data_IF_147079114200
#
_entry.id   IF_147079114200
#
_cell.length_a   1.000
_cell.length_b   1.000
_cell.length_c   1.000
_cell.angle_alpha   90.00
_cell.angle_beta   90.00
_cell.angle_gamma   90.00
#
_symmetry.space_group_name_H-M   'P 1'
#
loop_
_entity.id
_entity.type
_entity.pdbx_description
1 polymer ?
#
# COMPACT_ATOMS: atom_id res chain seq x y z
N UNK A 1 -7.71 -36.70 14.61
CA UNK A 1 -7.34 -37.30 13.83
C UNK A 1 -6.09 -36.80 12.63
N UNK A 2 -5.20 -36.32 12.81
CA UNK A 2 -4.06 -35.78 11.97
C UNK A 2 -3.68 -36.35 10.67
N UNK A 3 -4.24 -35.63 9.78
CA UNK A 3 -4.23 -36.21 8.40
C UNK A 3 -2.28 -36.08 8.43
N UNK A 4 -2.09 -37.27 7.60
CA UNK A 4 -0.74 -37.62 7.68
C UNK A 4 0.13 -36.45 6.47
N UNK A 5 1.31 -35.40 6.98
CA UNK A 5 1.76 -34.60 6.76
C UNK A 5 2.76 -35.44 5.16
N UNK A 6 2.66 -35.17 3.97
CA UNK A 6 2.70 -35.47 3.16
C UNK A 6 4.16 -35.37 2.95
N UNK A 7 5.22 -35.78 3.57
CA UNK A 7 6.20 -35.95 3.58
C UNK A 7 7.64 -36.06 2.97
N UNK A 8 7.47 -35.46 1.86
CA UNK A 8 8.18 -35.68 0.21
C UNK A 8 9.45 -34.63 0.56
N UNK A 9 10.39 -35.92 0.11
CA UNK A 9 11.69 -35.45 0.62
C UNK A 9 12.51 -34.15 0.63
N UNK A 10 12.14 -33.37 -0.23
CA UNK A 10 12.30 -32.36 -1.33
C UNK A 10 11.72 -31.26 0.01
N UNK A 11 10.70 -31.25 0.49
CA UNK A 11 9.40 -30.78 1.83
C UNK A 11 10.52 -30.16 2.78
N UNK A 12 11.83 -31.21 3.04
CA UNK A 12 12.91 -30.58 3.92
C UNK A 12 13.70 -29.39 4.08
N UNK A 13 13.77 -28.58 2.41
CA UNK A 13 14.42 -27.53 2.01
C UNK A 13 13.45 -26.25 2.12
N UNK A 14 12.00 -26.59 2.35
CA UNK A 14 11.06 -25.81 2.05
C UNK A 14 11.09 -24.90 4.10
N UNK A 15 11.33 -23.82 4.37
CA UNK A 15 11.31 -23.52 5.45
C UNK A 15 9.67 -23.38 6.05
N UNK A 16 9.86 -23.86 7.63
CA UNK A 16 8.42 -24.64 8.11
C UNK A 16 7.79 -23.37 8.69
N UNK A 17 7.91 -22.60 8.50
CA UNK A 17 6.79 -21.18 9.07
C UNK A 17 6.16 -21.30 7.52
N UNK A 18 7.13 -20.88 6.68
CA UNK A 18 6.54 -20.83 4.98
C UNK A 18 5.65 -22.23 4.83
N UNK A 19 5.86 -23.47 5.44
CA UNK A 19 4.81 -24.64 5.14
C UNK A 19 3.12 -24.30 5.55
N UNK A 20 3.89 -23.69 6.83
CA UNK A 20 2.40 -23.66 7.75
C UNK A 20 1.47 -22.35 7.27
N UNK A 21 2.33 -21.39 6.19
CA UNK A 21 1.46 -20.43 5.79
C UNK A 21 0.60 -20.75 4.58
N UNK A 22 -0.45 -20.01 4.85
CA UNK A 22 -1.41 -20.32 3.84
C UNK A 22 -1.18 -18.89 2.67
N UNK A 23 -1.58 -19.75 1.02
CA UNK A 23 -1.15 -19.25 -0.16
C UNK A 23 -2.81 -17.25 -0.06
N UNK A 24 -2.07 -16.86 -0.48
CA UNK A 24 -3.57 -15.35 -0.55
C UNK A 24 -4.06 -15.82 -1.90
N UNK A 25 -5.77 -16.22 -0.91
CA UNK A 25 -6.29 -16.16 -1.75
C UNK A 25 -6.96 -15.12 -2.35
N UNK A 26 -7.14 -15.11 -3.83
CA UNK A 26 -8.16 -14.18 -4.63
C UNK A 26 -9.75 -14.45 -4.55
N UNK A 27 -10.73 -13.63 -4.06
CA UNK A 27 -12.13 -14.53 -4.29
C UNK A 27 -12.33 -14.11 -5.96
N UNK A 28 -13.53 -15.10 -5.86
CA UNK A 28 -14.10 -15.10 -7.63
C UNK A 28 -14.86 -13.95 -7.26
N UNK A 29 -14.94 -12.75 -8.00
CA UNK A 29 -15.42 -11.58 -8.36
C UNK A 29 -16.63 -11.70 -9.57
N UNK A 30 -16.36 -12.53 -10.41
CA UNK A 30 -17.14 -12.96 -11.71
C UNK A 30 -18.61 -12.86 -11.72
N UNK A 31 -18.89 -11.55 -12.38
CA UNK A 31 -20.58 -11.09 -12.43
C UNK A 31 -20.92 -10.27 -11.21
N UNK A 32 -19.99 -9.78 -10.13
CA UNK A 32 -20.17 -8.95 -9.23
C UNK A 32 -19.71 -8.08 -9.42
N UNK A 33 -20.72 -6.88 -8.49
CA UNK A 33 -19.97 -5.51 -8.14
C UNK A 33 -18.54 -5.97 -6.90
N UNK A 34 -17.29 -5.84 -7.79
CA UNK A 34 -16.42 -5.45 -6.79
C UNK A 34 -15.91 -4.54 -6.05
N UNK A 35 -16.05 -4.75 -5.17
CA UNK A 35 -15.79 -3.56 -3.92
C UNK A 35 -14.30 -4.15 -2.91
N UNK A 36 -13.93 -5.64 -3.01
CA UNK A 36 -13.19 -5.98 -1.67
C UNK A 36 -11.67 -5.48 -1.60
N UNK A 37 -11.15 -5.30 -2.82
CA UNK A 37 -9.83 -4.61 -3.31
C UNK A 37 -9.88 -3.08 -3.37
N UNK A 38 -10.23 -2.31 -3.33
CA UNK A 38 -10.00 -0.86 -3.51
C UNK A 38 -9.41 -0.14 -4.66
N UNK A 39 -10.09 -0.48 -5.91
CA UNK A 39 -9.74 -0.38 -6.80
C UNK A 39 -10.31 0.82 -7.30
N UNK A 40 -10.08 1.44 -8.51
CA UNK A 40 -10.98 2.43 -9.29
C UNK A 40 -11.64 1.98 -10.24
N UNK A 41 -13.27 2.29 -9.82
CA UNK A 41 -14.17 1.68 -10.72
C UNK A 41 -14.29 2.21 -12.07
N UNK A 42 -13.60 3.04 -12.42
CA UNK A 42 -13.74 3.84 -13.66
C UNK A 42 -12.83 3.43 -14.84
N UNK A 43 -13.11 2.79 -15.92
CA UNK A 43 -12.36 3.19 -17.13
C UNK A 43 -11.64 3.85 -17.68
N UNK A 44 -10.52 4.08 -17.78
CA UNK A 44 -10.11 5.10 -19.22
C UNK A 44 -11.44 5.57 -20.36
N UNK A 45 -11.78 6.88 -20.44
CA UNK A 45 -12.41 7.32 -21.49
C UNK A 45 -12.01 6.60 -23.02
N UNK A 46 -12.34 6.12 -23.80
CA UNK A 46 -12.76 5.03 -25.35
C UNK A 46 -11.58 5.88 -25.98
N UNK A 47 -11.14 7.00 -26.14
CA UNK A 47 -10.52 7.54 -26.62
C UNK A 47 -9.54 7.55 -26.27
N UNK A 48 -9.25 7.71 -24.95
CA UNK A 48 -7.77 7.39 -24.45
C UNK A 48 -7.51 5.87 -24.64
N UNK A 49 -8.35 4.81 -23.98
CA UNK A 49 -8.16 3.46 -24.81
C UNK A 49 -7.38 3.00 -25.81
N UNK A 50 -7.91 3.79 -27.03
CA UNK A 50 -7.55 3.82 -27.97
C UNK A 50 -6.15 4.21 -28.47
N UNK A 51 -5.69 5.54 -27.96
CA UNK A 51 -4.92 6.30 -27.58
C UNK A 51 -3.72 5.53 -27.23
N UNK A 52 -3.68 4.95 -25.84
CA UNK A 52 -2.74 3.68 -25.27
C UNK A 52 -2.93 2.31 -25.89
N UNK A 53 -3.86 1.88 -26.73
CA UNK A 53 -3.47 0.55 -27.20
C UNK A 53 -2.70 0.38 -28.43
N UNK A 54 -2.64 2.26 -28.91
CA UNK A 54 -1.44 2.18 -30.40
C UNK A 54 0.11 2.32 -29.87
N UNK A 55 0.04 3.15 -28.53
CA UNK A 55 1.62 3.60 -28.00
C UNK A 55 2.19 1.75 -27.77
N UNK A 56 0.76 1.23 -27.02
CA UNK A 56 1.34 -0.12 -26.37
C UNK A 56 1.65 -1.32 -27.63
N UNK A 57 1.35 -1.68 -28.79
CA UNK A 57 0.75 -1.79 -30.10
C UNK A 57 2.64 -1.33 -30.63
N UNK A 58 3.01 -0.31 -30.58
CA UNK A 58 4.30 -0.08 -31.19
C UNK A 58 5.42 -0.46 -30.29
N UNK A 59 5.76 -0.89 -28.92
CA UNK A 59 6.47 -1.30 -27.93
C UNK A 59 7.62 -2.17 -28.73
N UNK A 60 8.79 -2.36 -28.63
CA UNK A 60 9.73 -2.99 -28.78
C UNK A 60 9.24 -4.27 -27.62
N UNK A 61 8.68 -5.07 -27.33
CA UNK A 61 8.33 -6.22 -26.49
C UNK A 61 9.38 -6.87 -25.82
N UNK A 62 10.29 -7.40 -27.11
CA UNK A 62 11.23 -8.46 -27.30
C UNK A 62 12.93 -7.45 -26.48
N UNK A 63 12.83 -6.49 -26.05
CA UNK A 63 13.49 -5.57 -25.61
C UNK A 63 13.16 -5.21 -23.83
N UNK A 64 14.45 -5.05 -23.40
CA UNK A 64 14.01 -4.06 -21.90
C UNK A 64 14.11 -3.14 -21.97
N UNK A 65 13.31 -2.34 -21.07
CA UNK A 65 12.89 -0.68 -21.19
C UNK A 65 14.15 0.12 -21.08
N UNK A 66 14.99 -0.04 -20.93
CA UNK A 66 16.28 0.74 -20.98
C UNK A 66 15.83 1.79 -20.22
N UNK A 67 16.30 3.13 -20.88
CA UNK A 67 16.46 4.64 -20.28
C UNK A 67 15.31 4.82 -20.04
N UNK A 68 13.80 4.25 -20.42
CA UNK A 68 12.24 4.35 -20.28
C UNK A 68 12.24 4.10 -18.65
N UNK A 69 12.60 3.52 -18.37
CA UNK A 69 12.99 3.61 -16.51
C UNK A 69 13.10 4.85 -16.13
N UNK A 70 14.52 6.12 -16.32
CA UNK A 70 15.08 7.09 -16.53
C UNK A 70 13.94 8.29 -16.54
N UNK A 71 13.06 7.96 -17.28
CA UNK A 71 11.72 8.58 -18.50
C UNK A 71 10.62 9.05 -17.00
N UNK A 72 10.61 7.56 -16.86
CA UNK A 72 9.45 7.52 -15.65
C UNK A 72 9.67 8.05 -14.23
N UNK A 73 10.49 7.61 -13.60
CA UNK A 73 11.57 7.83 -12.61
C UNK A 73 11.60 9.99 -12.63
N UNK A 74 11.47 10.30 -13.72
CA UNK A 74 11.37 11.87 -13.88
C UNK A 74 10.23 12.69 -13.32
N UNK A 75 9.58 11.73 -14.33
CA UNK A 75 7.95 12.41 -14.90
C UNK A 75 6.94 11.62 -12.94
N UNK A 76 7.79 10.77 -12.65
CA UNK A 76 6.83 10.67 -10.77
C UNK A 76 7.37 11.45 -9.96
N UNK A 77 8.41 11.82 -10.26
CA UNK A 77 9.36 12.63 -9.09
C UNK A 77 8.53 14.49 -9.32
N UNK A 78 8.61 14.02 -10.57
CA UNK A 78 7.61 15.73 -10.91
C UNK A 78 6.27 15.98 -10.18
N UNK A 79 5.62 14.77 -10.75
CA UNK A 79 3.74 14.37 -10.13
C UNK A 79 3.86 14.38 -8.74
N UNK A 80 5.16 13.79 -7.95
CA UNK A 80 5.19 13.74 -6.61
C UNK A 80 5.55 15.05 -5.48
N UNK A 81 6.01 16.11 -6.78
CA UNK A 81 6.55 17.29 -5.94
C UNK A 81 8.24 16.83 -5.37
N UNK A 82 8.62 15.99 -5.50
CA UNK A 82 9.90 15.22 -4.80
C UNK A 82 10.44 16.31 -4.63
N UNK A 83 10.85 16.45 -3.37
CA UNK A 83 12.33 17.72 -3.06
C UNK A 83 13.92 16.99 -3.68
N UNK A 84 14.68 18.27 -3.80
CA UNK A 84 15.86 18.48 -4.04
C UNK A 84 16.63 17.22 -2.93
N UNK A 85 17.18 16.62 -3.26
CA UNK A 85 18.38 15.96 -2.30
C UNK A 85 17.76 14.51 -2.62
N UNK A 86 16.44 14.23 -3.08
CA UNK A 86 15.62 12.87 -2.92
C UNK A 86 15.75 12.40 -4.23
N UNK A 87 15.48 11.21 -4.38
CA UNK A 87 15.55 10.15 -5.12
C UNK A 87 14.32 9.30 -5.47
N UNK A 88 13.71 8.81 -6.32
CA UNK A 88 12.95 7.69 -6.36
C UNK A 88 13.20 5.89 -6.73
N UNK A 89 12.45 5.35 -5.93
CA UNK A 89 12.96 3.45 -6.21
C UNK A 89 11.73 3.28 -6.90
N UNK A 90 11.54 2.39 -8.17
CA UNK A 90 10.02 1.79 -8.70
C UNK A 90 10.02 0.38 -7.88
N UNK A 91 9.30 -0.18 -7.87
CA UNK A 91 8.79 -1.51 -7.62
C UNK A 91 6.81 -1.80 -8.41
N UNK A 92 7.07 -3.57 -8.64
CA UNK A 92 5.76 -4.18 -9.55
C UNK A 92 4.59 -4.15 -8.15
N UNK A 93 4.41 -2.74 -7.94
CA UNK A 93 3.34 -2.74 -6.78
C UNK A 93 3.79 -2.20 -5.21
N UNK A 94 3.67 -1.94 -4.50
CA UNK A 94 4.04 -1.42 -3.28
C UNK A 94 4.49 -2.27 -2.52
N UNK A 95 4.08 -3.45 -3.10
CA UNK A 95 4.30 -5.08 -1.87
C UNK A 95 5.43 -5.41 -2.26
N UNK A 96 6.26 -5.13 -3.77
CA UNK A 96 7.48 -5.33 -4.51
C UNK A 96 8.46 -4.81 -3.06
N UNK A 97 7.77 -3.61 -3.21
CA UNK A 97 8.65 -2.25 -2.18
C UNK A 97 8.93 -2.78 -0.69
N UNK A 98 7.38 -2.98 -0.23
CA UNK A 98 7.56 -3.57 1.05
C UNK A 98 8.77 -4.41 1.20
N UNK A 99 8.78 -5.59 0.91
CA UNK A 99 9.33 -7.01 0.21
C UNK A 99 11.16 -5.98 0.23
N UNK A 100 11.32 -5.10 -0.61
CA UNK A 100 12.87 -5.44 -0.93
C UNK A 100 13.19 -4.35 0.60
N UNK A 101 12.55 -3.65 0.95
CA UNK A 101 12.95 -2.93 2.06
C UNK A 101 13.52 -3.73 3.55
N UNK A 102 12.08 -4.61 3.49
CA UNK A 102 12.61 -5.90 4.34
C UNK A 102 13.89 -6.65 4.24
N UNK A 103 14.36 -7.09 3.10
CA UNK A 103 15.73 -7.26 2.67
C UNK A 103 16.58 -6.60 2.83
N UNK A 104 16.40 -5.40 2.59
CA UNK A 104 17.59 -4.18 2.90
C UNK A 104 17.74 -3.82 4.47
N UNK A 105 16.83 -4.38 4.99
CA UNK A 105 16.55 -3.66 6.74
C UNK A 105 16.69 -5.34 7.87
N UNK A 106 17.23 -6.58 6.74
CA UNK A 106 17.01 -7.54 7.49
C UNK A 106 18.88 -7.72 8.28
N UNK A 107 19.53 -6.67 9.21
CA UNK A 107 20.08 -7.01 9.91
C UNK A 107 20.05 -8.02 11.28
N UNK A 108 20.90 -8.47 11.90
CA UNK A 108 20.81 -9.27 12.96
C UNK A 108 20.02 -8.55 14.37
N UNK A 109 18.72 -9.05 14.63
CA UNK A 109 17.90 -8.69 15.82
C UNK A 109 17.03 -7.50 14.38
N UNK A 110 17.09 -7.50 13.82
CA UNK A 110 16.01 -6.84 13.01
C UNK A 110 14.88 -6.46 13.37
N UNK A 111 13.76 -6.14 13.72
CA UNK A 111 12.17 -5.84 13.58
C UNK A 111 11.35 -4.71 12.80
N UNK A 112 10.46 -4.97 12.76
CA UNK A 112 9.35 -4.29 12.25
C UNK A 112 8.25 -3.76 12.80
N UNK A 113 7.74 -2.56 12.89
CA UNK A 113 6.66 -2.04 13.58
C UNK A 113 5.63 -1.51 12.59
N UNK A 114 4.24 -1.53 13.30
CA UNK A 114 3.20 -1.07 12.35
C UNK A 114 1.91 -0.86 13.40
N UNK A 115 0.72 -0.12 13.64
CA UNK A 115 -0.02 -0.16 13.90
C UNK A 115 -1.28 -0.76 13.72
N UNK A 116 -2.15 -1.90 13.99
CA UNK A 116 -3.10 -2.75 14.15
C UNK A 116 -4.29 -2.29 14.22
N UNK A 117 -5.48 -2.50 13.61
CA UNK A 117 -5.13 -3.39 12.31
C UNK A 117 -4.85 -2.48 11.13
N UNK A 118 -3.96 -2.95 10.30
CA UNK A 118 -3.11 -2.66 9.34
C UNK A 118 -3.07 -3.38 8.28
N UNK A 119 -2.11 -2.73 7.09
CA UNK A 119 -1.89 -3.23 6.03
C UNK A 119 -1.24 -4.56 6.14
N UNK A 120 -1.87 -6.22 5.73
CA UNK A 120 -1.15 -6.99 5.76
C UNK A 120 -0.05 -7.37 5.71
N UNK A 121 0.77 -6.64 4.41
CA UNK A 121 2.15 -6.92 4.04
C UNK A 121 2.94 -6.31 4.92
N UNK A 122 3.12 -5.81 5.88
CA UNK A 122 4.01 -5.15 6.60
C UNK A 122 4.45 -6.29 7.87
N UNK A 123 3.00 -7.34 7.70
CA UNK A 123 4.00 -8.60 8.71
C UNK A 123 4.14 -9.87 7.64
N UNK A 124 3.21 -9.60 6.53
CA UNK A 124 3.59 -10.63 5.68
C UNK A 124 4.97 -10.88 5.74
N UNK A 125 5.81 -9.75 4.92
CA UNK A 125 6.90 -9.56 4.76
C UNK A 125 7.94 -9.59 5.52
N UNK A 126 7.57 -8.83 6.93
CA UNK A 126 8.49 -9.40 8.23
C UNK A 126 8.95 -10.85 7.89
N UNK A 127 7.74 -11.27 7.66
CA UNK A 127 7.70 -13.08 8.23
C UNK A 127 8.14 -14.05 7.24
N UNK A 128 8.33 -13.40 6.12
CA UNK A 128 8.95 -13.99 4.93
C UNK A 128 10.00 -13.74 5.02
N UNK A 129 10.66 -12.53 5.53
CA UNK A 129 11.97 -12.83 5.45
C UNK A 129 12.98 -13.14 6.71
N UNK A 130 11.85 -13.53 7.78
CA UNK A 130 12.36 -14.17 9.25
C UNK A 130 12.74 -13.07 10.20
N UNK A 131 12.25 -11.79 9.71
CA UNK A 131 12.28 -10.82 10.22
C UNK A 131 11.50 -10.70 11.50
N UNK A 132 11.39 -9.75 12.84
CA UNK A 132 10.31 -9.84 13.82
C UNK A 132 9.37 -8.58 13.33
N UNK A 133 8.05 -9.36 14.03
CA UNK A 133 7.06 -8.25 13.90
C UNK A 133 6.49 -7.84 15.10
N UNK A 134 6.12 -6.31 15.15
CA UNK A 134 5.65 -5.52 16.34
C UNK A 134 4.16 -5.07 15.78
N UNK A 135 3.37 -5.67 16.25
CA UNK A 135 1.60 -4.78 16.29
C UNK A 135 1.55 -4.04 17.67
N UNK A 136 1.31 -2.78 17.15
CA UNK A 136 0.73 -1.75 18.23
C UNK A 136 -1.09 -1.37 17.98
N UNK A 137 -1.52 -1.97 19.14
CA UNK A 137 -3.26 -1.85 18.79
C UNK A 137 -3.31 -0.23 18.70
N UNK A 138 -4.79 0.13 17.71
CA UNK A 138 -4.96 1.34 17.78
C UNK A 138 -6.25 1.48 18.27
N UNK A 139 -6.09 2.40 18.84
CA UNK A 139 -7.10 3.13 19.54
C UNK A 139 -9.50 2.34 19.50
N UNK A 140 -10.07 2.55 20.53
CA UNK A 140 -11.50 2.10 19.49
C UNK A 140 -12.18 2.84 18.25
N UNK A 141 -11.70 3.97 17.92
CA UNK A 141 -11.74 5.06 17.30
C UNK A 141 -10.63 4.33 16.41
N UNK A 142 -10.26 3.80 16.08
CA UNK A 142 -8.56 3.57 14.87
C UNK A 142 -7.81 4.74 14.90
N UNK A 143 -7.99 5.45 15.72
CA UNK A 143 -6.71 6.47 15.89
C UNK A 143 -5.44 5.44 16.50
N UNK A 144 -4.04 6.54 16.30
CA UNK A 144 -2.93 6.22 16.93
C UNK A 144 -3.18 6.12 18.58
N UNK A 145 -2.42 5.17 19.41
CA UNK A 145 -2.32 5.31 20.77
C UNK A 145 -0.60 5.65 20.61
N UNK A 146 -0.77 6.90 20.72
CA UNK A 146 0.87 7.37 20.82
C UNK A 146 1.37 7.36 21.67
N UNK A 147 1.51 7.01 23.23
CA UNK A 147 2.04 6.27 24.43
C UNK A 147 2.50 4.70 24.08
N UNK A 148 1.88 3.88 23.46
CA UNK A 148 1.66 2.36 23.42
C UNK A 148 2.99 2.09 22.10
N UNK A 149 2.48 3.43 20.92
CA UNK A 149 3.85 3.43 20.01
C UNK A 149 5.05 3.74 20.21
N UNK A 150 4.99 5.28 21.31
CA UNK A 150 6.16 5.33 21.40
C UNK A 150 7.25 4.34 22.50
N UNK A 151 6.30 3.73 23.63
CA UNK A 151 6.64 2.21 24.18
C UNK A 151 7.61 1.36 23.59
N UNK A 152 6.80 1.09 22.36
CA UNK A 152 7.34 -0.25 21.67
C UNK A 152 8.43 0.35 20.94
N UNK A 153 8.55 1.61 20.14
CA UNK A 153 9.81 2.00 19.91
C UNK A 153 11.07 2.17 20.54
N UNK A 154 10.85 2.50 21.96
CA UNK A 154 11.77 2.24 22.93
C UNK A 154 12.51 1.00 23.34
N UNK A 155 11.59 0.02 23.53
CA UNK A 155 11.39 -1.14 23.90
C UNK A 155 12.17 -2.39 22.80
N UNK A 156 11.54 -2.03 21.37
CA UNK A 156 11.86 -2.72 20.25
C UNK A 156 12.90 -2.14 19.07
N UNK A 157 13.21 -0.85 19.32
CA UNK A 157 14.09 -0.37 18.21
C UNK A 157 13.61 -0.86 16.66
N UNK A 158 12.89 -0.70 16.24
CA UNK A 158 12.14 -1.24 15.26
C UNK A 158 12.98 -0.74 14.13
N UNK A 159 13.72 -1.90 13.16
CA UNK A 159 14.54 -0.96 11.88
C UNK A 159 13.49 -0.04 11.21
N UNK A 160 12.35 -0.59 10.76
CA UNK A 160 11.39 -0.06 9.88
C UNK A 160 9.93 0.20 10.61
N UNK A 161 9.34 1.56 11.24
CA UNK A 161 7.77 1.54 11.42
C UNK A 161 7.15 2.10 9.99
N UNK A 162 6.54 1.16 9.85
CA UNK A 162 4.99 1.53 8.71
C UNK A 162 4.06 2.25 9.22
N UNK A 163 3.71 3.27 8.93
CA UNK A 163 2.55 4.22 8.66
C UNK A 163 1.91 4.93 7.29
N UNK A 164 0.59 3.68 7.57
CA UNK A 164 0.05 3.88 6.35
C UNK A 164 -1.05 5.37 6.83
N UNK A 165 -0.83 6.09 5.97
CA UNK A 165 -1.62 7.57 5.66
C UNK A 165 -2.58 7.78 4.13
N UNK A 166 -3.27 7.83 4.20
CA UNK A 166 -4.70 7.15 5.36
C UNK A 166 -4.36 5.28 5.44
N UNK A 167 -4.75 5.23 7.04
CA UNK A 167 -4.81 3.89 6.99
C UNK A 167 -5.49 2.61 6.44
N UNK A 168 -4.86 1.43 6.20
CA UNK A 168 -5.67 0.40 5.64
C UNK A 168 -6.33 -0.74 6.76
N UNK A 169 -7.02 -1.46 7.20
CA UNK A 169 -8.52 -0.81 6.31
C UNK A 169 -9.36 -0.01 6.65
N UNK A 170 -8.86 1.06 8.15
CA UNK A 170 -9.99 2.06 8.63
C UNK A 170 -10.01 3.24 7.51
N UNK A 171 -9.27 3.56 6.89
CA UNK A 171 -9.20 4.87 5.89
C UNK A 171 -9.10 6.06 6.94
N UNK A 172 -8.31 6.09 7.95
CA UNK A 172 -8.13 6.75 9.29
C UNK A 172 -7.15 7.83 8.40
N UNK A 173 -7.48 9.30 8.29
CA UNK A 173 -5.99 9.87 8.20
C UNK A 173 -5.51 10.49 9.91
N UNK A 174 -4.28 10.00 10.31
CA UNK A 174 -3.89 10.31 11.49
C UNK A 174 -3.71 11.53 12.17
N UNK A 175 -3.65 12.09 13.34
CA UNK A 175 -3.01 13.55 13.60
C UNK A 175 -1.54 13.79 13.23
N UNK A 176 -1.40 14.62 12.56
CA UNK A 176 0.18 14.84 11.81
C UNK A 176 1.19 15.39 13.00
N UNK A 177 0.49 15.73 14.69
CA UNK A 177 1.59 15.83 15.32
C UNK A 177 1.90 14.26 15.73
N UNK A 178 0.97 13.54 16.07
CA UNK A 178 1.29 12.16 16.90
C UNK A 178 1.75 11.80 15.87
N UNK A 179 2.08 11.68 14.51
CA UNK A 179 2.79 11.20 13.37
C UNK A 179 4.29 11.68 13.73
N UNK A 180 4.18 13.16 13.62
CA UNK A 180 5.67 13.66 13.76
C UNK A 180 6.47 13.07 15.27
N UNK A 181 5.75 12.85 16.18
CA UNK A 181 6.54 12.57 17.65
C UNK A 181 6.92 11.06 17.37
N UNK A 182 6.17 10.58 16.54
CA UNK A 182 6.49 9.07 16.46
C UNK A 182 7.48 8.90 15.28
N UNK A 183 7.59 9.78 13.78
CA UNK A 183 8.84 9.91 13.64
C UNK A 183 10.11 10.12 14.01
N UNK A 184 9.60 11.16 15.24
CA UNK A 184 11.11 11.94 16.07
C UNK A 184 11.40 10.90 16.69
N UNK A 185 11.02 10.20 17.20
CA UNK A 185 11.34 8.88 18.30
C UNK A 185 12.35 7.64 17.20
N UNK A 186 11.44 7.56 16.72
CA UNK A 186 12.00 6.65 15.58
C UNK A 186 13.52 7.42 15.15
N UNK A 187 13.42 8.21 14.76
CA UNK A 187 14.95 8.63 14.01
C UNK A 187 15.77 8.69 15.08
N UNK A 188 15.81 9.09 16.94
CA UNK A 188 16.76 9.35 17.69
C UNK A 188 16.78 7.73 18.13
N UNK A 189 15.75 6.55 17.73
CA UNK A 189 16.96 5.36 17.73
C UNK A 189 17.28 4.75 16.76
N UNK A 190 17.54 5.11 15.25
CA UNK A 190 18.53 5.04 14.36
C UNK A 190 17.44 4.31 13.14
N UNK A 191 16.06 3.96 13.42
CA UNK A 191 15.69 3.24 12.47
C UNK A 191 15.16 4.38 11.58
N UNK A 192 14.40 3.76 10.03
CA UNK A 192 13.52 4.27 9.24
C UNK A 192 11.74 4.70 9.82
N UNK A 193 11.55 5.41 8.89
CA UNK A 193 10.16 4.99 8.66
C UNK A 193 9.39 5.51 7.63
N UNK A 194 8.22 4.26 7.12
CA UNK A 194 7.77 4.58 5.91
C UNK A 194 6.84 5.31 6.19
N UNK A 195 5.96 6.14 5.31
CA UNK A 195 4.92 7.04 5.15
C UNK A 195 4.17 5.99 4.14
N UNK A 196 2.82 4.98 4.35
CA UNK A 196 2.56 4.39 3.05
C UNK A 196 1.60 5.48 2.67
N UNK A 197 1.60 6.19 1.62
CA UNK A 197 0.36 7.15 0.93
C UNK A 197 -0.23 6.13 -0.38
N UNK A 198 -0.33 4.65 -0.29
CA UNK A 198 -1.26 4.36 -1.74
C UNK A 198 -2.76 4.83 -1.65
N UNK A 199 -3.44 5.37 -0.62
CA UNK A 199 -4.64 5.96 -0.93
C UNK A 199 -4.68 7.82 -1.25
N UNK A 200 -3.18 7.96 -1.23
CA UNK A 200 -3.41 9.45 -1.07
C UNK A 200 -3.83 10.41 -2.10
N UNK A 201 -4.29 9.88 -3.36
CA UNK A 201 -5.65 10.48 -4.29
C UNK A 201 -6.65 10.53 -3.90
N UNK A 202 -7.28 10.03 -2.67
CA UNK A 202 -8.45 10.28 -2.25
C UNK A 202 -8.07 11.22 -0.41
N UNK A 203 -7.16 10.96 -0.01
CA UNK A 203 -6.45 12.32 1.15
C UNK A 203 -6.53 13.78 0.98
N UNK A 204 -6.94 14.34 2.03
CA UNK A 204 -7.00 16.32 2.42
C UNK A 204 -5.42 16.50 2.74
N UNK A 205 -4.48 15.43 2.97
CA UNK A 205 -2.48 15.82 3.26
C UNK A 205 -2.13 14.80 2.81
N UNK A 206 -0.81 15.01 2.58
CA UNK A 206 0.42 14.19 2.37
C UNK A 206 1.63 14.57 3.45
N UNK A 207 2.50 13.54 3.36
CA UNK A 207 3.51 13.60 4.55
C UNK A 207 4.56 14.53 3.13
N UNK A 208 4.60 14.33 1.66
CA UNK A 208 4.85 15.07 0.98
C UNK A 208 5.48 16.11 1.68
N UNK A 209 4.99 16.78 1.93
CA UNK A 209 5.40 18.44 2.32
C UNK A 209 6.24 18.55 3.37
N UNK A 210 6.66 17.15 4.21
CA UNK A 210 7.17 17.43 5.27
C UNK A 210 8.59 16.13 5.11
N UNK A 211 8.74 15.48 4.23
CA UNK A 211 9.38 14.73 4.00
C UNK A 211 11.08 14.99 4.22
N UNK A 212 11.28 16.27 3.84
CA UNK A 212 12.52 17.11 3.85
C UNK A 212 13.30 17.10 5.31
N UNK A 213 11.98 17.05 6.20
CA UNK A 213 12.98 17.14 7.50
C UNK A 213 13.36 15.90 8.22
N UNK A 214 13.45 15.67 7.93
CA UNK A 214 13.77 14.04 8.22
C UNK A 214 14.57 12.80 7.46
N UNK A 215 15.80 12.94 7.58
CA UNK A 215 16.96 12.12 6.63
C UNK A 215 16.28 10.51 6.99
N UNK A 216 15.66 9.81 7.42
CA UNK A 216 15.09 8.62 7.89
C UNK A 216 13.51 8.17 7.24
N UNK A 217 13.15 9.41 6.35
CA UNK A 217 11.61 9.10 6.26
C UNK A 217 11.80 8.56 4.78
N UNK A 218 10.78 7.36 4.30
CA UNK A 218 10.78 7.16 3.24
C UNK A 218 9.46 7.32 2.75
N UNK A 219 8.41 7.89 1.75
CA UNK A 219 7.41 7.77 1.39
C UNK A 219 7.30 6.87 0.39
N UNK A 220 5.82 6.25 0.53
CA UNK A 220 5.58 5.18 -0.65
C UNK A 220 4.31 5.71 -0.91
N UNK A 221 4.15 5.23 -2.58
CA UNK A 221 2.78 5.44 -3.44
C UNK A 221 2.63 4.36 -4.12
N UNK A 222 1.47 4.00 -4.96
CA UNK A 222 1.14 3.08 -5.69
C UNK A 222 0.02 3.66 -6.56
N UNK A 223 0.37 3.21 -7.88
CA UNK A 223 -1.07 3.79 -9.20
C UNK A 223 -1.88 2.67 -8.92
N UNK A 224 -1.86 2.00 -8.30
CA UNK A 224 -2.94 0.81 -7.76
C UNK A 224 -4.16 1.29 -8.02
N UNK A 225 -3.91 2.45 -6.98
CA UNK A 225 -5.36 3.09 -6.04
C UNK A 225 -5.67 4.78 -7.00
N UNK A 226 -4.66 5.26 -7.74
CA UNK A 226 -4.66 5.76 -8.54
C UNK A 226 -5.95 5.76 -9.86
N UNK A 227 -5.59 4.26 -10.57
CA UNK A 227 -6.43 3.58 -11.09
C UNK A 227 -5.63 3.01 -12.20
N UNK A 228 -4.61 2.44 -11.93
CA UNK A 228 -3.79 1.42 -12.80
C UNK A 228 -3.20 0.42 -11.98
N UNK A 229 -4.22 -0.34 -11.55
CA UNK A 229 -3.92 -1.52 -10.47
C UNK A 229 -3.91 -2.68 -10.81
N UNK A 230 -4.52 -2.95 -12.09
CA UNK A 230 -3.36 -4.07 -13.32
C UNK A 230 -2.30 -3.59 -13.87
N UNK A 231 -1.69 -2.48 -13.75
CA UNK A 231 -0.32 -1.97 -14.11
C UNK A 231 0.95 -2.65 -13.63
N UNK A 232 0.39 -2.54 -12.11
CA UNK A 232 1.38 -2.67 -10.84
C UNK A 232 2.64 -2.23 -10.47
N UNK A 233 2.30 -0.67 -10.48
CA UNK A 233 3.36 -0.04 -10.50
C UNK A 233 3.04 0.62 -8.79
N UNK A 234 4.32 0.61 -8.06
CA UNK A 234 4.39 1.59 -7.01
C UNK A 234 5.98 2.60 -7.08
N UNK A 235 5.86 3.51 -6.43
CA UNK A 235 7.32 4.01 -6.18
C UNK A 235 7.28 4.14 -4.58
N UNK A 236 8.46 4.66 -4.31
CA UNK A 236 9.39 4.84 -2.42
C UNK A 236 10.07 6.63 -3.35
N UNK A 237 9.99 7.23 -2.63
CA UNK A 237 10.89 8.19 -2.42
C UNK A 237 11.19 8.37 -1.21
N UNK A 238 12.43 8.75 -0.99
CA UNK A 238 13.52 9.20 -0.10
C UNK A 238 14.83 10.08 -0.33
N UNK A 239 15.35 10.29 0.72
CA UNK A 239 17.12 11.07 0.46
C UNK A 239 17.94 9.92 -0.54
N UNK A 240 18.41 10.49 -1.33
CA UNK A 240 19.43 9.83 -2.36
C UNK A 240 20.07 8.61 -2.03
N UNK A 241 20.79 9.05 -1.27
CA UNK A 241 21.67 8.15 -0.59
C UNK A 241 20.93 6.76 0.17
N UNK A 242 20.16 6.88 0.95
CA UNK A 242 19.25 6.00 1.62
C UNK A 242 18.27 4.98 -0.10
N UNK A 243 17.93 5.51 -0.45
CA UNK A 243 17.14 4.84 -2.06
C UNK A 243 18.92 4.17 -2.79
N UNK A 244 19.63 4.96 -2.82
CA UNK A 244 20.97 4.46 -3.75
C UNK A 244 21.08 3.13 -2.77
N UNK A 245 21.28 2.72 -1.48
CA UNK A 245 21.26 1.63 -0.82
C UNK A 245 20.45 0.12 -0.83
N UNK A 246 19.03 1.14 -1.06
CA UNK A 246 17.96 0.31 -1.06
C UNK A 246 17.80 -0.47 -1.95
N UNK A 247 18.16 0.77 -3.21
CA UNK A 247 17.32 0.34 -4.79
C UNK A 247 18.88 -1.13 -5.11
N UNK A 248 19.92 -1.44 -3.81
CA UNK A 248 20.81 -2.71 -4.54
C UNK A 248 20.35 -4.25 -4.41
N UNK A 249 19.00 -4.26 -3.63
CA UNK A 249 18.31 -5.55 -3.32
C UNK A 249 17.30 -5.71 -4.58
N UNK A 250 17.04 -4.90 -5.24
CA UNK A 250 16.00 -4.30 -6.39
C UNK A 250 16.60 -5.72 -7.68
N UNK A 251 15.76 -6.63 -8.29
CA UNK A 251 16.23 -7.14 -9.26
C UNK A 251 16.04 -6.47 -10.20
N UNK A 252 17.04 -6.89 -11.05
CA UNK A 252 17.32 -5.87 -12.33
C UNK A 252 15.94 -5.88 -13.42
N UNK A 253 15.78 -4.98 -13.70
CA UNK A 253 14.35 -4.74 -15.10
C UNK A 253 13.08 -5.50 -14.35
N UNK A 254 13.15 -5.11 -13.05
CA UNK A 254 11.58 -5.46 -12.46
C UNK A 254 10.53 -4.89 -12.62
N UNK A 255 10.96 -4.00 -13.60
CA UNK A 255 9.53 -2.55 -14.33
C UNK A 255 9.59 -3.40 -15.40
N UNK A 256 8.49 -3.55 -16.28
CA UNK A 256 8.72 -4.05 -18.01
C UNK A 256 8.31 -2.91 -18.84
N UNK A 257 8.19 -3.16 -19.90
CA UNK A 257 8.03 -1.34 -20.85
C UNK A 257 6.97 -1.59 -21.07
N UNK A 258 6.23 -2.63 -20.35
CA UNK A 258 4.06 -1.77 -20.50
C UNK A 258 3.90 -1.43 -19.65
N UNK A 259 4.44 -1.75 -18.18
CA UNK A 259 4.47 -0.97 -16.73
C UNK A 259 4.81 0.58 -16.79
N UNK A 260 6.03 1.01 -17.73
CA UNK A 260 6.26 2.21 -17.69
C UNK A 260 5.69 3.07 -18.87
N UNK A 261 5.14 2.10 -20.04
CA UNK A 261 4.25 3.22 -21.11
C UNK A 261 2.93 3.34 -20.45
N UNK A 262 2.27 2.61 -19.94
CA UNK A 262 1.15 2.88 -19.08
C UNK A 262 1.09 3.81 -17.96
N UNK A 263 2.19 3.80 -17.05
CA UNK A 263 2.41 5.07 -16.63
C UNK A 263 2.30 6.28 -16.69
N UNK A 264 3.77 6.67 -17.60
CA UNK A 264 3.80 7.84 -18.51
C UNK A 264 2.44 8.54 -19.34
N UNK A 265 1.82 7.16 -20.03
CA UNK A 265 0.16 7.63 -20.49
C UNK A 265 -1.14 8.19 -19.36
N UNK A 266 -0.60 7.57 -18.45
CA UNK A 266 -1.47 8.19 -17.04
C UNK A 266 -1.06 9.14 -16.87
N UNK A 267 0.03 9.79 -16.04
CA UNK A 267 0.96 10.75 -15.94
C UNK A 267 0.66 11.91 -16.78
N UNK A 268 0.64 11.58 -18.56
CA UNK A 268 0.28 12.39 -19.46
C UNK A 268 -1.46 13.00 -19.19
N UNK A 269 -2.08 12.11 -18.54
CA UNK A 269 -3.26 12.04 -18.43
C UNK A 269 -3.92 12.47 -17.09
N UNK A 270 -3.23 12.67 -16.23
CA UNK A 270 -3.40 13.16 -14.67
C UNK A 270 -4.62 13.40 -14.30
N UNK A 271 -5.19 14.49 -15.12
CA UNK A 271 -6.64 14.80 -14.56
C UNK A 271 -7.40 14.35 -14.82
N UNK A 272 -7.49 13.67 -15.66
CA UNK A 272 -8.78 12.35 -15.96
C UNK A 272 -8.61 11.94 -14.44
N UNK A 273 -7.78 10.74 -14.09
CA UNK A 273 -7.70 10.59 -12.88
C UNK A 273 -8.02 10.97 -11.39
N UNK A 274 -7.63 12.40 -11.77
CA UNK A 274 -7.54 13.46 -10.29
C UNK A 274 -8.90 13.55 -10.41
N UNK A 275 -10.37 13.58 -11.40
CA UNK A 275 -11.69 13.89 -12.23
C UNK A 275 -12.06 12.79 -11.24
N UNK A 276 -11.74 11.75 -11.79
CA UNK A 276 -12.33 10.43 -10.98
C UNK A 276 -12.20 10.12 -9.68
N UNK A 277 -11.26 10.70 -8.95
CA UNK A 277 -10.78 10.61 -7.22
C UNK A 277 -11.97 11.77 -6.57
N UNK A 278 -12.22 12.44 -7.37
CA UNK A 278 -12.94 13.23 -6.60
C UNK A 278 -14.55 13.24 -6.85
N UNK A 279 -14.98 12.07 -7.55
CA UNK A 279 -16.28 11.96 -7.61
C UNK A 279 -15.82 10.74 -6.74
N UNK A 280 -15.02 9.84 -6.79
CA UNK A 280 -15.24 8.62 -5.63
C UNK A 280 -15.48 9.26 -4.21
N UNK A 281 -14.76 10.43 -3.95
CA UNK A 281 -14.23 10.88 -2.18
C UNK A 281 -16.09 11.12 -2.13
N UNK A 282 -17.25 11.85 -3.45
CA UNK A 282 -17.63 12.33 -3.40
C UNK A 282 -19.62 11.58 -3.21
N UNK A 283 -18.55 10.29 -3.77
CA UNK A 283 -19.73 8.90 -3.47
C UNK A 283 -19.36 8.07 -2.21
N UNK A 284 -18.36 8.72 -1.42
CA UNK A 284 -18.22 7.85 -0.22
C UNK A 284 -18.70 8.63 0.61
N UNK A 285 -18.54 9.79 0.44
CA UNK A 285 -19.43 10.64 1.38
C UNK A 285 -20.74 10.43 1.61
N UNK A 286 -21.47 10.57 0.11
CA UNK A 286 -22.82 9.80 0.23
C UNK A 286 -23.00 8.57 0.76
N UNK A 287 -22.32 7.58 0.89
CA UNK A 287 -22.66 6.09 0.90
C UNK A 287 -22.30 5.84 2.62
N UNK A 288 -21.71 6.83 2.56
CA UNK A 288 -21.61 7.00 4.94
C UNK A 288 -22.41 7.81 5.15
N UNK A 289 -23.25 8.47 4.79
CA UNK A 289 -24.64 9.26 5.36
C UNK A 289 -25.58 8.30 5.43
N UNK A 290 -25.80 7.56 3.97
CA UNK A 290 -26.84 6.71 4.05
C UNK A 290 -26.88 5.44 4.79
N UNK A 291 -24.97 5.03 4.72
CA UNK A 291 -25.16 3.93 5.66
C UNK A 291 -25.20 4.53 7.85
N UNK A 292 -25.04 5.62 7.72
CA UNK A 292 -25.20 6.06 9.21
C UNK A 292 -26.61 6.29 9.94
N UNK A 293 -27.55 5.60 9.29
CA UNK A 293 -28.98 5.64 8.93
C UNK A 293 -29.64 4.70 9.22
N UNK A 294 -28.54 3.42 8.93
CA UNK A 294 -29.21 1.74 9.06
C UNK A 294 -28.92 1.81 11.06
N UNK A 295 -30.01 0.90 11.57
CA UNK A 295 -29.74 0.69 12.94
C UNK A 295 -28.61 -0.22 13.55
N UNK A 296 -27.97 -0.01 14.42
CA UNK A 296 -26.66 -0.21 14.95
C UNK A 296 -25.49 -0.55 13.86
N UNK A 297 -25.77 0.45 12.96
CA UNK A 297 -24.71 0.55 12.12
C UNK A 297 -23.95 1.59 12.11
N UNK A 298 -21.86 1.23 12.46
CA UNK A 298 -21.16 2.03 12.77
C UNK A 298 -20.40 2.79 11.69
N UNK A 299 -20.42 3.88 11.25
CA UNK A 299 -19.61 4.40 9.99
C UNK A 299 -18.36 5.01 10.79
N UNK A 300 -16.70 4.68 9.96
CA UNK A 300 -16.04 5.63 10.54
C UNK A 300 -15.72 6.39 9.66
N UNK A 301 -14.78 7.68 10.22
CA UNK A 301 -14.80 8.64 9.31
C UNK A 301 -13.42 8.24 7.85
N UNK A 302 -13.65 8.35 6.58
CA UNK A 302 -12.17 7.95 5.86
C UNK A 302 -12.50 8.86 5.16
N UNK A 303 -10.45 9.14 4.80
CA UNK A 303 -9.95 9.88 3.86
C UNK A 303 -9.00 9.04 2.72
N UNK A 304 -9.84 7.70 2.69
CA UNK A 304 -9.38 6.40 1.64
C UNK A 304 -10.91 6.47 0.47
N UNK A 305 -10.58 5.89 -0.55
CA UNK A 305 -11.80 4.74 -1.48
C UNK A 305 -12.23 3.77 -0.89
N UNK A 306 -12.59 3.76 0.33
CA UNK A 306 -13.04 2.58 1.41
C UNK A 306 -13.92 3.58 2.64
N UNK A 307 -14.46 2.27 2.93
CA UNK A 307 -15.32 2.80 4.08
C UNK A 307 -15.01 1.62 5.05
N UNK A 308 -14.76 1.81 6.63
CA UNK A 308 -14.91 0.93 7.58
C UNK A 308 -15.97 1.24 7.96
N UNK A 309 -17.15 0.04 8.28
CA UNK A 309 -18.40 -0.20 9.01
C UNK A 309 -18.35 -1.09 9.65
N UNK A 310 -18.76 -0.65 10.87
CA UNK A 310 -19.18 -1.87 12.08
C UNK A 310 -20.54 -2.49 12.09
N UNK A 311 -20.48 -3.52 11.92
CA UNK A 311 -22.29 -4.22 11.99
C UNK A 311 -22.50 -4.71 12.76
N UNK A 312 -23.64 -4.98 13.13
CA UNK A 312 -24.43 -5.80 13.84
C UNK A 312 -23.65 -7.60 14.38
N UNK A 313 -23.70 -7.99 12.68
CA UNK A 313 -23.49 -9.18 12.38
C UNK A 313 -22.50 -9.31 11.21
N UNK A 314 -21.25 -8.54 10.97
CA UNK A 314 -20.82 -8.73 9.74
C UNK A 314 -20.59 -9.42 8.94
N UNK A 315 -20.25 -11.33 9.56
CA UNK A 315 -20.51 -11.98 8.56
C UNK A 315 -21.77 -12.65 7.86
N UNK A 316 -22.74 -12.07 8.69
CA UNK A 316 -24.29 -12.31 7.60
C UNK A 316 -24.30 -11.06 7.01
N UNK A 317 -23.94 -9.92 6.70
CA UNK A 317 -24.02 -8.79 6.33
C UNK A 317 -23.23 -9.15 5.11
N UNK A 318 -21.67 -10.01 5.01
CA UNK A 318 -20.88 -9.70 4.04
C UNK A 318 -21.76 -11.04 2.91
N UNK A 319 -21.95 -12.11 3.92
CA UNK A 319 -22.65 -13.25 2.98
C UNK A 319 -24.14 -12.92 2.23
N UNK A 320 -24.92 -12.01 2.88
CA UNK A 320 -26.16 -11.53 2.26
C UNK A 320 -25.59 -10.11 1.37
N UNK A 321 -24.84 -9.80 1.23
CA UNK A 321 -24.22 -8.87 0.22
C UNK A 321 -23.94 -9.35 -1.13
N UNK A 322 -23.18 -10.31 -0.64
CA UNK A 322 -22.39 -11.64 -1.57
C UNK A 322 -23.09 -12.59 -2.85
N UNK A 323 -24.17 -12.74 -1.77
CA UNK A 323 -25.79 -13.70 -2.38
C UNK A 323 -26.29 -12.92 -3.42
N UNK A 324 -26.39 -11.68 -3.29
CA UNK A 324 -27.04 -10.23 -4.24
C UNK A 324 -25.95 -10.01 -5.02
N UNK A 325 -24.95 -10.27 -5.10
CA UNK A 325 -23.69 -9.94 -6.29
C UNK A 325 -23.06 -8.80 -6.00
N UNK A 326 -22.27 -8.36 -4.62
CA UNK A 326 -21.76 -7.59 -4.35
C UNK A 326 -20.57 -8.22 -3.36
N UNK A 327 -19.73 -7.48 -4.00
CA UNK A 327 -17.81 -8.37 -2.81
C UNK A 327 -17.57 -7.49 -2.31
N UNK A 328 -17.76 -7.48 -0.92
CA UNK A 328 -17.27 -6.82 -0.03
C UNK A 328 -16.00 -7.25 1.10
N UNK A 329 -15.06 -6.55 1.40
CA UNK A 329 -14.23 -7.22 2.06
C UNK A 329 -14.65 -7.47 3.93
N UNK A 330 -14.58 -8.34 4.24
CA UNK A 330 -14.63 -8.89 6.17
C UNK A 330 -13.54 -8.64 6.48
N UNK A 331 -13.47 -8.23 8.00
CA UNK A 331 -12.19 -7.86 8.20
C UNK A 331 -12.26 -8.18 9.56
N UNK A 332 -13.74 -8.56 10.16
CA UNK A 332 -14.24 -8.95 11.40
C UNK A 332 -13.07 -10.42 11.89
#
# INVERSE_FOLDING_TARGET
MSTPQNSAPWLKHIRQDVQSMHAYAIQDSTGMVKLDAMENPFSLPPALQKQLGERLGALALNRYPGNRINVLRAELAKYAQMPEGFDIMLGNGSDELITLLSVACDVPGASILSPLPGFVMYAMSAQLQGVQFHGVPLSANFELDEAAMLAAIATHKPAVVYLAYPNNPTGTLWDANVIERIVVAQGQQGGLVVMDEAYQPFASQTYMDRIAKHGHVLLMRTLSKFGLAGVRLGYMVGPKALIDEIDKVRPPYNISVLNCECALFALEHAAVFAKQSVQIREEREKLSQALALLPGVQVFPSQANMLLVRMPDATKCFEGMKSKGILVKNVS
#
